data_IF_679743185468
#
_entry.id   IF_679743185468
#
_cell.length_a   1.000
_cell.length_b   1.000
_cell.length_c   1.000
_cell.angle_alpha   90.00
_cell.angle_beta   90.00
_cell.angle_gamma   90.00
#
_symmetry.space_group_name_H-M   'P 1'
#
loop_
_entity.id
_entity.type
_entity.pdbx_description
1 polymer ?
#
# COMPACT_ATOMS: atom_id res chain seq x y z
N UNK A 1 16.47 -16.09 27.71
CA UNK A 1 15.41 -15.08 27.77
C UNK A 1 14.99 -15.02 26.55
N UNK A 2 14.06 -15.41 25.63
CA UNK A 2 13.53 -15.10 24.56
C UNK A 2 12.89 -13.46 24.32
N UNK A 3 12.48 -12.41 23.35
CA UNK A 3 12.42 -10.97 23.25
C UNK A 3 11.12 -11.16 24.01
N UNK A 4 10.34 -12.14 23.63
CA UNK A 4 8.80 -12.54 23.89
C UNK A 4 8.53 -12.25 25.75
N UNK A 5 9.08 -13.40 26.24
CA UNK A 5 9.81 -13.79 27.79
C UNK A 5 9.51 -12.07 28.01
N UNK A 6 10.97 -11.45 28.15
CA UNK A 6 11.10 -10.46 28.40
C UNK A 6 9.72 -9.37 28.54
N UNK A 7 9.19 -9.14 27.57
CA UNK A 7 7.37 -8.32 27.28
C UNK A 7 6.57 -9.00 28.06
N UNK A 8 6.56 -9.88 28.41
CA UNK A 8 5.59 -10.90 29.24
C UNK A 8 5.49 -10.20 30.80
N UNK A 9 6.84 -10.42 31.35
CA UNK A 9 7.81 -9.87 32.42
C UNK A 9 7.92 -8.45 32.14
N UNK A 10 7.92 -7.51 31.79
CA UNK A 10 7.52 -5.95 31.70
C UNK A 10 6.04 -5.54 31.54
N UNK A 11 5.17 -6.57 31.21
CA UNK A 11 3.69 -6.45 31.59
C UNK A 11 3.15 -7.00 32.60
N UNK A 12 4.10 -7.69 33.55
CA UNK A 12 3.55 -7.96 34.65
C UNK A 12 4.22 -6.99 35.87
N UNK A 13 5.35 -6.49 35.78
CA UNK A 13 6.30 -5.86 37.01
C UNK A 13 5.58 -4.83 36.90
N UNK A 14 5.80 -4.29 38.04
CA UNK A 14 5.00 -2.82 38.44
C UNK A 14 5.82 -1.80 38.22
N UNK A 15 5.83 -0.91 37.97
CA UNK A 15 6.28 0.46 37.22
C UNK A 15 7.58 0.89 37.31
N UNK A 16 7.96 0.94 39.20
CA UNK A 16 8.70 1.26 39.63
C UNK A 16 10.46 0.68 39.58
N UNK A 17 10.29 -1.18 39.69
CA UNK A 17 11.85 -1.40 39.51
C UNK A 17 11.99 -2.25 38.70
N UNK A 18 11.32 -2.38 37.21
CA UNK A 18 11.41 -3.18 36.00
C UNK A 18 12.84 -3.48 35.88
N UNK A 19 13.30 -1.96 35.53
CA UNK A 19 14.81 -2.36 34.88
C UNK A 19 16.15 -2.79 36.03
N UNK A 20 15.86 -2.39 37.11
CA UNK A 20 17.13 -3.09 38.30
C UNK A 20 16.64 -4.69 38.38
N UNK A 21 15.08 -5.16 38.34
CA UNK A 21 15.14 -6.07 38.76
C UNK A 21 15.50 -7.05 36.91
N UNK A 22 15.57 -6.32 36.03
CA UNK A 22 15.86 -7.16 34.68
C UNK A 22 17.34 -7.71 34.48
N UNK A 23 17.93 -6.50 35.42
CA UNK A 23 19.33 -5.93 35.06
C UNK A 23 19.95 -7.56 36.12
N UNK A 24 19.34 -7.27 37.36
CA UNK A 24 19.90 -8.22 38.67
C UNK A 24 19.53 -10.13 37.89
N UNK A 25 18.54 -10.06 37.22
CA UNK A 25 18.56 -11.59 36.67
C UNK A 25 18.97 -11.65 36.02
N UNK A 26 19.01 -11.24 34.67
CA UNK A 26 19.27 -11.10 32.92
C UNK A 26 20.83 -10.51 32.91
N UNK A 27 21.61 -9.81 33.71
CA UNK A 27 23.07 -9.17 33.56
C UNK A 27 22.98 -8.78 31.66
N UNK A 28 23.84 -9.30 31.38
CA UNK A 28 24.37 -9.02 29.97
C UNK A 28 22.91 -9.31 29.04
N UNK A 29 22.49 -9.90 29.25
CA UNK A 29 21.01 -10.40 28.39
C UNK A 29 19.77 -9.44 28.52
N UNK A 30 20.02 -8.47 29.70
CA UNK A 30 19.04 -8.06 29.78
C UNK A 30 18.78 -6.69 28.80
N UNK A 31 17.29 -6.52 28.14
CA UNK A 31 17.21 -5.15 27.48
C UNK A 31 17.39 -3.73 27.55
N UNK A 32 17.99 -3.31 26.68
CA UNK A 32 18.32 -1.84 27.09
C UNK A 32 17.39 -1.06 27.54
N UNK A 33 17.46 -0.24 28.71
CA UNK A 33 16.53 0.83 29.25
C UNK A 33 15.07 1.15 28.21
N UNK A 34 15.71 1.63 27.12
CA UNK A 34 14.80 2.57 26.04
C UNK A 34 14.16 1.39 25.64
N UNK A 35 14.11 0.04 25.10
CA UNK A 35 13.21 -0.66 25.05
C UNK A 35 12.53 -1.20 26.43
N UNK A 36 12.70 -1.29 27.24
CA UNK A 36 11.72 -1.22 28.66
C UNK A 36 11.04 -0.29 28.69
N UNK A 37 11.38 1.06 28.52
CA UNK A 37 10.57 2.17 28.63
C UNK A 37 9.42 1.92 27.66
N UNK A 38 9.62 1.79 26.27
CA UNK A 38 8.68 1.63 25.07
C UNK A 38 7.87 0.98 25.41
N UNK A 39 8.16 -0.47 25.50
CA UNK A 39 7.35 -1.48 26.05
C UNK A 39 6.61 -1.22 26.77
N UNK A 40 6.80 -0.44 28.48
CA UNK A 40 6.01 0.24 29.55
C UNK A 40 4.73 1.18 28.90
N UNK A 41 5.28 2.02 28.45
CA UNK A 41 4.50 2.85 27.48
C UNK A 41 3.24 2.02 26.46
N UNK A 42 4.11 1.29 25.43
CA UNK A 42 2.93 0.73 24.67
C UNK A 42 1.46 -0.01 25.63
N UNK A 43 1.76 -0.93 26.71
CA UNK A 43 0.96 -1.49 27.71
C UNK A 43 0.28 -0.69 28.20
N UNK A 44 0.88 0.80 28.65
CA UNK A 44 -0.31 2.13 29.31
C UNK A 44 -1.04 2.49 28.07
N UNK A 45 -0.95 2.19 27.22
CA UNK A 45 -1.62 2.52 25.48
C UNK A 45 -2.76 1.67 25.54
N UNK A 46 -2.70 0.18 26.47
CA UNK A 46 -3.63 -0.62 26.27
C UNK A 46 -2.92 -1.88 25.25
N UNK A 47 -2.03 -1.85 25.13
CA UNK A 47 -1.80 -2.88 24.16
C UNK A 47 -1.86 -3.67 25.51
N UNK A 48 -2.55 -5.19 24.98
CA UNK A 48 -2.41 -6.23 25.64
C UNK A 48 -1.31 -7.31 25.33
N UNK A 49 -1.17 -7.43 24.14
CA UNK A 49 -0.09 -8.51 23.43
C UNK A 49 1.60 -8.49 23.16
N UNK A 50 1.97 -9.23 23.72
CA UNK A 50 3.43 -9.41 24.00
C UNK A 50 4.35 -9.90 23.04
N UNK A 51 3.74 -10.38 22.07
CA UNK A 51 4.04 -10.98 20.71
C UNK A 51 3.78 -10.30 19.68
N UNK A 52 4.42 -10.02 18.93
CA UNK A 52 4.63 -9.35 17.16
C UNK A 52 3.65 -9.82 16.34
N UNK A 53 4.14 -11.31 16.35
CA UNK A 53 3.60 -12.55 15.40
C UNK A 53 1.86 -12.27 15.19
N UNK A 54 1.53 -12.43 16.44
CA UNK A 54 -0.04 -11.89 16.64
C UNK A 54 -0.65 -10.64 15.84
N UNK A 55 0.45 -10.01 15.47
CA UNK A 55 -0.01 -8.59 14.62
C UNK A 55 -0.06 -8.38 13.84
N UNK A 56 1.68 -9.21 13.38
CA UNK A 56 1.66 -9.37 11.47
C UNK A 56 0.41 -10.11 11.11
N UNK A 57 0.39 -11.18 11.61
CA UNK A 57 -0.07 -12.03 10.86
C UNK A 57 -2.14 -11.45 10.93
N UNK A 58 -2.32 -10.94 12.23
CA UNK A 58 -3.51 -9.51 11.84
C UNK A 58 -3.57 -9.01 10.45
N UNK A 59 -2.18 -8.06 10.35
CA UNK A 59 -2.27 -6.81 9.07
C UNK A 59 -2.20 -7.86 7.69
N UNK A 60 -1.78 -8.93 7.81
CA UNK A 60 -1.58 -10.02 6.71
C UNK A 60 -2.82 -10.83 6.47
N UNK A 61 -3.81 -11.22 7.38
CA UNK A 61 -5.04 -11.54 7.03
C UNK A 61 -6.05 -10.82 6.41
N UNK A 62 -5.69 -9.52 6.98
CA UNK A 62 -6.63 -8.06 6.15
C UNK A 62 -6.43 -7.78 4.53
N UNK A 63 -4.71 -7.46 4.18
CA UNK A 63 -3.87 -7.11 3.19
C UNK A 63 -4.51 -8.19 2.33
N UNK A 64 -4.31 -9.60 2.50
CA UNK A 64 -4.23 -10.41 1.51
C UNK A 64 -5.39 -10.46 0.83
N UNK A 65 -6.75 -10.60 0.92
CA UNK A 65 -7.98 -10.34 0.54
C UNK A 65 -7.70 -9.45 -0.32
N UNK A 66 -7.77 -8.08 0.11
CA UNK A 66 -7.68 -6.81 -0.32
C UNK A 66 -6.80 -6.14 -0.43
N UNK A 67 -5.69 -6.05 -1.55
CA UNK A 67 -4.57 -5.57 -1.53
C UNK A 67 -4.70 -3.86 -1.65
N UNK A 68 -5.81 -3.40 -2.22
CA UNK A 68 -6.28 -2.05 -2.38
C UNK A 68 -6.55 -1.20 -0.70
N UNK A 69 -6.61 -1.88 0.13
CA UNK A 69 -6.80 -1.38 1.85
C UNK A 69 -6.34 -0.43 2.02
N UNK A 70 -6.64 0.86 2.22
CA UNK A 70 -6.09 1.96 2.89
C UNK A 70 -5.50 1.49 4.31
N UNK A 71 -4.03 2.28 4.68
CA UNK A 71 -3.56 2.18 5.86
C UNK A 71 -4.50 2.77 7.10
N UNK A 72 -5.52 3.72 7.10
CA UNK A 72 -6.02 4.02 8.15
C UNK A 72 -7.07 3.11 8.18
N UNK A 73 -7.84 2.40 7.23
CA UNK A 73 -8.52 1.39 7.25
C UNK A 73 -8.18 -0.16 8.07
N UNK A 74 -7.07 -0.21 8.03
CA UNK A 74 -5.91 -0.96 8.41
C UNK A 74 -5.79 -1.00 9.97
N UNK A 75 -5.43 0.59 9.98
CA UNK A 75 -5.25 0.84 11.72
C UNK A 75 -6.93 0.81 11.99
N UNK A 76 -7.98 0.43 11.86
CA UNK A 76 -9.12 1.26 12.34
C UNK A 76 -9.11 -0.95 12.60
N UNK A 77 -9.18 -1.54 11.93
CA UNK A 77 -9.49 -3.01 11.66
C UNK A 77 -8.94 -3.75 12.59
N UNK A 78 -7.45 -3.29 12.94
CA UNK A 78 -6.52 -4.19 13.69
C UNK A 78 -6.38 -3.44 15.05
N UNK A 79 -6.69 -2.25 15.34
CA UNK A 79 -6.26 -1.29 16.39
C UNK A 79 -5.08 -1.26 17.06
N UNK A 80 -4.10 -0.79 15.37
CA UNK A 80 -2.91 -0.86 16.00
C UNK A 80 -2.49 0.51 15.21
N UNK A 81 -1.36 1.16 16.18
CA UNK A 81 -0.75 2.45 15.39
C UNK A 81 -0.72 2.54 13.84
N UNK A 82 -0.78 3.77 13.37
CA UNK A 82 -0.39 4.00 12.02
C UNK A 82 0.69 3.54 11.62
N UNK A 83 2.08 3.87 12.50
CA UNK A 83 3.13 3.91 12.25
C UNK A 83 3.63 2.21 12.75
N UNK A 84 3.10 1.77 13.15
CA UNK A 84 3.40 0.06 13.82
C UNK A 84 2.77 -0.65 12.23
N UNK A 85 1.47 -0.07 11.80
CA UNK A 85 0.71 -0.99 10.08
C UNK A 85 1.68 -0.62 9.58
N UNK A 86 2.54 0.67 9.00
CA UNK A 86 3.62 0.98 8.52
C UNK A 86 4.76 0.00 8.24
N UNK A 87 5.40 0.03 9.68
CA UNK A 87 6.79 -1.04 9.79
C UNK A 87 5.98 -2.51 9.23
N UNK A 88 4.85 -3.05 10.05
CA UNK A 88 4.37 -4.25 9.78
C UNK A 88 4.51 -4.62 7.91
N UNK A 89 3.98 -3.27 7.46
CA UNK A 89 3.61 -3.98 5.65
C UNK A 89 5.26 -3.89 5.11
N UNK A 90 6.16 -2.86 5.42
CA UNK A 90 7.04 -2.85 4.81
C UNK A 90 8.27 -3.52 5.13
N UNK A 91 8.26 -3.73 6.65
CA UNK A 91 9.94 -3.95 7.67
C UNK A 91 9.62 -5.87 7.43
N UNK A 92 8.35 -6.13 7.96
CA UNK A 92 8.29 -7.64 8.21
C UNK A 92 7.29 -7.80 7.64
N UNK A 93 6.30 -7.68 6.25
CA UNK A 93 5.80 -8.13 5.05
C UNK A 93 6.55 -8.34 4.32
N UNK A 94 7.15 -7.02 3.51
CA UNK A 94 8.29 -6.59 2.64
C UNK A 94 7.14 -5.86 1.36
N UNK A 95 6.09 -5.80 1.86
CA UNK A 95 5.26 -5.29 0.56
C UNK A 95 5.69 -3.80 0.54
N UNK A 96 5.71 -3.36 -1.06
CA UNK A 96 6.22 -1.74 -1.15
C UNK A 96 4.62 -1.16 -1.36
N UNK A 97 4.34 0.16 -1.31
CA UNK A 97 3.18 0.91 -1.71
C UNK A 97 3.23 1.14 -3.25
N UNK A 98 2.20 0.76 -4.07
CA UNK A 98 2.04 0.88 -5.52
C UNK A 98 1.06 2.15 -5.28
N UNK A 99 1.60 3.16 -6.50
CA UNK A 99 0.80 3.84 -7.70
C UNK A 99 0.20 3.20 -8.48
N UNK A 100 -1.18 3.61 -8.36
CA UNK A 100 -2.03 2.89 -9.72
C UNK A 100 -2.43 3.63 -11.19
N UNK A 101 -2.08 2.76 -11.47
CA UNK A 101 -2.05 3.30 -13.46
C UNK A 101 -3.48 3.16 -13.82
N UNK A 102 -3.78 3.87 -14.71
CA UNK A 102 -4.82 4.21 -15.08
C UNK A 102 -4.20 3.27 -16.65
N UNK A 103 -5.76 2.12 -16.74
CA UNK A 103 -5.99 1.60 -18.03
C UNK A 103 -7.23 2.02 -19.04
N UNK A 104 -6.87 2.42 -19.74
CA UNK A 104 -7.87 2.71 -21.15
C UNK A 104 -9.32 2.08 -21.34
N UNK A 105 -8.98 0.98 -21.27
CA UNK A 105 -10.37 -0.18 -21.27
C UNK A 105 -10.25 -1.72 -20.24
N UNK A 106 -11.26 -1.85 -20.19
CA UNK A 106 -11.37 -3.00 -19.25
C UNK A 106 -11.39 -4.56 -19.85
N UNK A 107 -11.09 -4.81 -20.73
CA UNK A 107 -10.26 -5.99 -21.58
C UNK A 107 -11.34 -7.31 -21.44
N UNK A 108 -12.11 -7.37 -22.54
CA UNK A 108 -12.57 -8.83 -22.35
C UNK A 108 -11.99 -10.29 -22.55
N UNK A 109 -12.14 -11.02 -22.11
CA UNK A 109 -11.35 -12.23 -22.64
C UNK A 109 -11.05 -12.46 -24.18
N UNK A 110 -11.73 -12.00 -24.80
CA UNK A 110 -11.57 -12.45 -26.39
C UNK A 110 -10.46 -10.99 -26.77
N UNK A 111 -11.29 -9.75 -26.39
CA UNK A 111 -9.73 -8.46 -26.87
C UNK A 111 -8.59 -9.06 -26.03
N UNK A 112 -8.48 -9.85 -25.33
CA UNK A 112 -7.22 -10.44 -24.52
C UNK A 112 -6.36 -11.32 -25.37
N UNK A 113 -7.68 -12.55 -26.38
CA UNK A 113 -7.05 -13.43 -27.29
C UNK A 113 -6.28 -12.39 -28.32
N UNK A 114 -7.33 -12.13 -29.07
CA UNK A 114 -7.21 -11.48 -30.06
C UNK A 114 -6.15 -10.05 -30.15
N UNK A 115 -5.42 -9.88 -28.99
CA UNK A 115 -4.19 -9.24 -28.74
C UNK A 115 -3.16 -9.81 -28.61
N UNK A 116 -3.49 -10.80 -27.59
CA UNK A 116 -2.37 -12.12 -28.13
C UNK A 116 -2.06 -12.34 -29.38
N UNK A 117 -3.05 -12.43 -30.00
CA UNK A 117 -2.23 -13.23 -31.06
C UNK A 117 -1.95 -12.40 -32.63
N UNK A 118 -2.52 -10.67 -32.09
CA UNK A 118 -1.55 -9.95 -32.99
C UNK A 118 -0.12 -10.15 -32.83
N UNK A 119 0.82 -10.01 -31.39
CA UNK A 119 1.41 -9.92 -30.70
C UNK A 119 2.61 -11.37 -30.91
N UNK A 120 1.71 -12.11 -31.68
CA UNK A 120 2.32 -13.50 -31.86
C UNK A 120 2.71 -13.35 -33.33
N UNK A 121 1.76 -12.89 -34.20
CA UNK A 121 2.15 -12.84 -35.71
C UNK A 121 2.89 -11.48 -35.52
N UNK A 122 3.32 -10.76 -35.09
CA UNK A 122 4.42 -10.03 -34.95
C UNK A 122 5.93 -9.97 -34.30
N UNK A 123 5.79 -11.29 -33.60
CA UNK A 123 6.77 -11.82 -33.28
C UNK A 123 7.38 -12.32 -33.97
N UNK A 124 6.79 -13.67 -34.73
CA UNK A 124 6.69 -14.47 -35.88
C UNK A 124 7.69 -13.88 -37.14
N UNK A 125 7.54 -13.15 -37.38
CA UNK A 125 8.03 -11.92 -38.52
C UNK A 125 7.68 -10.56 -38.50
N UNK A 126 8.58 -9.93 -37.50
CA UNK A 126 8.37 -8.40 -37.43
C UNK A 126 8.84 -7.50 -38.26
N UNK A 127 10.11 -8.04 -39.22
CA UNK A 127 10.74 -7.63 -40.36
C UNK A 127 9.15 -6.75 -41.44
N UNK A 128 8.39 -8.36 -41.56
CA UNK A 128 7.42 -8.25 -42.92
C UNK A 128 6.19 -7.78 -42.42
N UNK A 129 5.47 -7.65 -41.34
CA UNK A 129 4.87 -7.00 -40.43
C UNK A 129 5.05 -5.94 -40.69
N UNK A 130 6.06 -5.27 -40.14
CA UNK A 130 6.34 -3.61 -40.28
C UNK A 130 6.29 -3.10 -41.87
N UNK A 131 6.42 -3.64 -42.28
CA UNK A 131 6.85 -3.32 -44.03
C UNK A 131 5.29 -3.30 -44.39
N UNK A 132 4.40 -3.81 -44.36
CA UNK A 132 3.25 -3.56 -44.44
C UNK A 132 2.31 -3.22 -43.78
N UNK A 133 2.59 -2.41 -42.64
CA UNK A 133 2.06 -1.63 -41.28
C UNK A 133 2.26 -0.25 -41.70
N UNK A 134 0.63 0.57 -41.99
CA UNK A 134 0.33 2.23 -42.24
C UNK A 134 -0.24 2.60 -40.96
N UNK A 135 0.18 3.31 -39.86
CA UNK A 135 -0.50 3.33 -38.67
C UNK A 135 -0.70 4.95 -39.00
N UNK A 136 -2.33 5.06 -38.65
CA UNK A 136 -2.70 6.82 -38.50
C UNK A 136 -3.39 6.64 -37.16
N UNK A 137 -3.17 8.18 -36.53
CA UNK A 137 -3.97 8.37 -35.27
C UNK A 137 -4.27 9.88 -34.97
N UNK A 138 -5.56 9.95 -33.89
CA UNK A 138 -5.73 11.48 -34.36
C UNK A 138 -5.46 11.89 -32.72
N UNK A 139 -4.88 13.01 -32.38
CA UNK A 139 -4.61 13.63 -31.51
C UNK A 139 -5.44 15.00 -31.55
N UNK A 140 -6.13 14.72 -30.26
CA UNK A 140 -6.85 16.07 -30.10
C UNK A 140 -5.96 17.00 -29.37
N UNK A 141 -5.44 18.34 -30.00
CA UNK A 141 -4.65 19.15 -29.69
C UNK A 141 -5.79 20.35 -29.20
N UNK A 142 -5.46 20.24 -27.72
CA UNK A 142 -6.62 21.70 -27.30
C UNK A 142 -5.74 23.44 -27.79
N UNK A 143 -6.30 24.08 -28.09
CA UNK A 143 -6.09 25.42 -28.52
C UNK A 143 -7.25 26.13 -27.10
N UNK A 144 -6.29 26.76 -26.69
CA UNK A 144 -6.09 27.70 -25.60
C UNK A 144 -6.04 28.81 -26.20
N UNK A 145 -7.84 29.61 -26.52
CA UNK A 145 -7.83 31.14 -26.08
C UNK A 145 -8.01 31.39 -24.70
N UNK A 146 -6.57 32.33 -24.52
CA UNK A 146 -6.93 33.00 -23.34
C UNK A 146 -8.08 33.94 -23.35
N UNK A 147 -8.96 33.75 -22.97
CA UNK A 147 -10.05 35.13 -22.89
C UNK A 147 -9.74 35.82 -21.99
N UNK A 148 -9.90 37.17 -22.87
CA UNK A 148 -9.95 38.25 -22.25
C UNK A 148 -10.37 38.83 -20.41
N UNK A 149 -9.69 38.30 -19.48
CA UNK A 149 -10.29 38.86 -18.16
C UNK A 149 -11.69 39.30 -18.14
N UNK A 150 -12.42 38.54 -17.54
CA UNK A 150 -13.55 38.43 -16.80
C UNK A 150 -13.78 37.46 -15.81
N UNK A 151 -13.47 37.53 -14.73
CA UNK A 151 -13.23 36.37 -13.63
C UNK A 151 -14.19 35.60 -14.00
N UNK A 152 -14.73 34.15 -14.27
CA UNK A 152 -15.70 33.22 -13.91
C UNK A 152 -15.86 32.19 -14.28
N UNK A 153 -15.81 31.78 -15.26
CA UNK A 153 -15.97 30.50 -16.16
C UNK A 153 -14.93 29.16 -16.21
N UNK A 154 -13.37 29.18 -15.60
CA UNK A 154 -12.01 28.69 -15.57
C UNK A 154 -12.94 26.88 -14.46
N UNK A 155 -13.90 27.43 -13.69
CA UNK A 155 -14.03 26.37 -12.62
C UNK A 155 -15.03 25.49 -13.10
N UNK A 156 -15.92 25.71 -14.30
CA UNK A 156 -16.82 24.37 -14.58
C UNK A 156 -16.61 23.55 -15.78
N UNK A 157 -16.20 23.99 -16.58
CA UNK A 157 -15.48 22.90 -17.47
C UNK A 157 -14.31 22.30 -17.15
N UNK A 158 -13.48 22.47 -15.96
CA UNK A 158 -12.45 21.46 -15.46
C UNK A 158 -13.25 20.34 -14.86
N UNK A 159 -14.09 21.12 -14.41
CA UNK A 159 -15.19 19.94 -13.51
C UNK A 159 -16.09 18.98 -14.50
N UNK A 160 -16.71 19.37 -15.36
CA UNK A 160 -17.40 18.24 -16.22
C UNK A 160 -16.01 17.48 -17.30
N UNK A 161 -14.99 17.60 -17.60
CA UNK A 161 -14.17 16.65 -18.02
C UNK A 161 -13.72 15.92 -17.40
N UNK A 162 -13.31 15.84 -15.87
CA UNK A 162 -12.98 15.18 -14.81
C UNK A 162 -13.95 14.61 -14.42
N UNK A 163 -15.66 14.68 -14.73
CA UNK A 163 -16.35 13.81 -14.31
C UNK A 163 -16.82 12.52 -15.42
N UNK A 164 -15.96 13.04 -17.06
CA UNK A 164 -16.71 12.48 -17.94
C UNK A 164 -15.70 11.26 -18.00
N UNK A 165 -14.25 11.75 -17.52
CA UNK A 165 -12.67 10.49 -17.90
C UNK A 165 -13.46 10.12 -16.29
N UNK A 166 -13.56 10.29 -15.27
CA UNK A 166 -13.82 9.16 -13.91
C UNK A 166 -14.28 8.05 -14.44
N UNK A 167 -15.96 8.25 -14.91
CA UNK A 167 -16.65 7.52 -15.57
C UNK A 167 -16.04 6.12 -16.01
N UNK A 168 -15.01 6.81 -17.32
CA UNK A 168 -14.52 5.73 -18.77
C UNK A 168 -13.31 4.74 -18.28
N UNK A 169 -12.55 5.01 -17.06
CA UNK A 169 -11.18 4.56 -17.01
C UNK A 169 -11.22 4.04 -15.26
N UNK A 170 -10.92 2.39 -15.48
CA UNK A 170 -10.62 1.69 -14.00
C UNK A 170 -9.37 1.23 -14.11
N UNK A 171 -9.36 1.16 -12.66
CA UNK A 171 -8.35 1.17 -11.81
C UNK A 171 -7.78 -0.02 -11.81
N UNK A 172 -7.30 -0.76 -12.83
CA UNK A 172 -6.54 -2.04 -13.01
C UNK A 172 -5.22 -2.03 -12.89
N UNK A 173 -4.46 -3.37 -11.32
CA UNK A 173 -3.28 -3.10 -10.99
C UNK A 173 -3.30 -4.47 -10.71
N UNK A 174 -2.79 -5.55 -10.85
CA UNK A 174 -2.57 -7.06 -10.87
C UNK A 174 -1.31 -6.66 -9.70
N UNK A 175 -1.92 -7.48 -8.46
CA UNK A 175 -0.97 -7.16 -7.48
C UNK A 175 -0.30 -8.33 -6.75
N UNK A 176 1.03 -8.71 -7.01
CA UNK A 176 1.82 -9.48 -6.35
C UNK A 176 2.74 -8.98 -5.61
N UNK A 177 2.51 -9.36 -4.42
CA UNK A 177 3.63 -9.20 -3.63
C UNK A 177 3.10 -7.71 -2.51
N UNK A 178 2.49 -6.24 -3.24
CA UNK A 178 2.69 -4.92 -3.09
C UNK A 178 1.08 -4.66 -2.85
N UNK A 179 0.66 -3.68 -2.36
CA UNK A 179 -0.30 -2.74 -2.04
C UNK A 179 -0.22 -1.39 -2.62
N UNK A 180 -1.93 -0.51 -2.64
CA UNK A 180 -2.13 0.25 -3.36
C UNK A 180 -2.82 0.85 -2.37
N UNK A 181 -2.68 1.99 -1.61
CA UNK A 181 -3.29 3.02 -1.12
C UNK A 181 -4.13 4.16 -2.20
N UNK A 182 -5.79 4.17 -1.80
CA UNK A 182 -6.22 5.22 -2.66
C UNK A 182 -6.97 6.36 -2.50
#
# INVERSE_FOLDING_TARGET
MEKNEFRAVIKHLHMKEIKAELDNVHNTSAPAFATVYNWVNEFKRGRTSTCDANLIDKVHDIVLPDRRVKVRELVEAAGISHGTVISILHEQLGMKKLSARWVPHLLTVDHKRDRKQCLEMFQCNPDEFLRRFITVDEIWIHYFTPETSEEGEDREVGRVFNNILEKKWIKCIELKGDYVEK
#
